data_IF_474013995761
#
_entry.id   IF_474013995761
#
_cell.length_a   1.000
_cell.length_b   1.000
_cell.length_c   1.000
_cell.angle_alpha   90.00
_cell.angle_beta   90.00
_cell.angle_gamma   90.00
#
_symmetry.space_group_name_H-M   'P 1'
#
loop_
_entity.id
_entity.type
_entity.pdbx_description
1 polymer ?
#
# COMPACT_ATOMS: atom_id res chain seq x y z
N UNK A 1 23.22 20.92 27.44
CA UNK A 1 23.73 19.32 26.72
C UNK A 1 23.56 20.45 25.10
N UNK A 2 24.29 20.30 23.97
CA UNK A 2 24.40 20.87 22.44
C UNK A 2 24.04 19.14 22.02
N UNK A 3 22.27 19.25 21.64
CA UNK A 3 21.74 18.42 20.31
C UNK A 3 22.27 18.87 18.92
N UNK A 4 23.29 17.85 18.53
CA UNK A 4 23.29 17.81 17.00
C UNK A 4 22.61 17.22 16.02
N UNK A 5 22.23 17.71 15.42
CA UNK A 5 21.30 17.59 14.17
C UNK A 5 21.44 16.20 13.38
N UNK A 6 23.01 16.36 13.43
CA UNK A 6 23.12 14.92 12.50
C UNK A 6 23.08 13.52 13.81
N UNK A 7 23.20 13.93 15.04
CA UNK A 7 22.43 12.87 15.80
C UNK A 7 20.80 12.25 15.80
N UNK A 8 20.13 12.82 15.11
CA UNK A 8 18.55 13.04 14.76
C UNK A 8 18.37 12.42 13.43
N UNK A 9 19.46 12.67 12.59
CA UNK A 9 19.70 12.32 11.27
C UNK A 9 20.27 10.79 11.27
N UNK A 10 20.90 10.23 11.81
CA UNK A 10 21.39 8.89 12.01
C UNK A 10 20.40 7.54 12.44
N UNK A 11 19.28 8.09 12.83
CA UNK A 11 17.92 6.73 12.83
C UNK A 11 18.00 6.11 11.58
N UNK A 12 18.11 4.99 12.03
CA UNK A 12 17.74 4.10 10.77
C UNK A 12 16.20 4.13 10.76
N UNK A 13 15.98 3.75 9.28
CA UNK A 13 14.63 3.77 8.40
C UNK A 13 13.93 2.26 8.38
N UNK A 14 13.13 1.78 8.86
CA UNK A 14 12.38 0.53 8.60
C UNK A 14 11.40 0.53 8.05
N UNK A 15 11.37 0.02 6.86
CA UNK A 15 10.03 0.74 5.81
C UNK A 15 9.42 -0.64 5.33
N UNK A 16 8.08 -0.87 4.85
CA UNK A 16 7.24 -2.20 3.92
C UNK A 16 7.62 -3.53 4.69
N UNK A 17 7.45 -3.68 6.06
CA UNK A 17 7.85 -4.84 6.44
C UNK A 17 6.36 -6.05 6.18
N UNK A 18 7.22 -7.18 5.64
CA UNK A 18 6.36 -8.35 5.38
C UNK A 18 6.69 -9.28 5.97
N UNK A 19 5.90 -10.42 6.54
CA UNK A 19 6.17 -11.42 7.24
C UNK A 19 5.79 -12.69 6.19
N UNK A 20 6.67 -13.96 6.23
CA UNK A 20 6.71 -15.39 5.72
C UNK A 20 7.85 -15.76 5.77
N UNK A 21 7.33 -17.31 6.33
CA UNK A 21 7.76 -18.37 6.88
C UNK A 21 8.66 -17.83 8.05
N UNK A 22 8.23 -17.59 9.27
CA UNK A 22 8.55 -16.81 10.36
C UNK A 22 9.60 -16.12 10.42
N UNK A 23 9.96 -15.26 9.20
CA UNK A 23 10.74 -14.17 8.85
C UNK A 23 9.95 -12.87 8.80
N UNK A 24 11.05 -11.47 9.44
CA UNK A 24 10.54 -10.25 8.49
C UNK A 24 11.16 -9.86 7.69
N UNK A 25 10.55 -9.58 6.35
CA UNK A 25 11.42 -8.48 5.04
C UNK A 25 10.83 -7.60 5.17
N UNK A 26 12.30 -6.53 5.35
CA UNK A 26 11.68 -4.98 5.22
C UNK A 26 12.98 -4.08 4.41
N UNK A 27 12.76 -2.80 4.19
CA UNK A 27 13.03 -1.87 3.52
C UNK A 27 14.39 -1.47 4.63
N UNK A 28 15.53 -1.05 4.45
CA UNK A 28 16.19 -0.49 5.56
C UNK A 28 17.68 0.77 5.05
N UNK A 29 18.05 1.45 5.63
CA UNK A 29 19.28 2.43 5.57
C UNK A 29 19.87 1.79 5.72
N UNK A 30 20.13 0.51 6.87
CA UNK A 30 21.92 0.40 7.46
C UNK A 30 22.64 0.28 6.98
N UNK A 31 22.85 0.22 5.79
CA UNK A 31 23.93 -0.04 5.06
C UNK A 31 24.79 1.69 4.37
N UNK A 32 24.16 2.51 4.91
CA UNK A 32 23.83 3.96 4.50
C UNK A 32 23.14 4.06 3.20
N UNK A 33 22.48 3.09 2.82
CA UNK A 33 21.65 3.37 2.01
C UNK A 33 20.60 2.33 2.02
N UNK A 34 19.22 2.35 0.84
CA UNK A 34 18.54 1.96 0.74
C UNK A 34 18.56 0.29 0.26
N UNK A 35 18.36 -0.87 1.49
CA UNK A 35 18.40 -2.11 0.35
C UNK A 35 17.30 -2.81 1.51
N UNK A 36 17.31 -3.93 0.95
CA UNK A 36 16.35 -5.22 1.72
C UNK A 36 16.88 -6.19 2.58
N UNK A 37 16.37 -6.37 3.25
CA UNK A 37 16.65 -7.13 4.79
C UNK A 37 15.72 -8.01 5.11
N UNK A 38 16.46 -9.20 5.82
CA UNK A 38 15.79 -9.71 6.71
C UNK A 38 16.11 -10.34 8.35
N UNK A 39 15.34 -10.61 8.97
CA UNK A 39 15.03 -11.02 9.93
C UNK A 39 14.31 -11.66 10.62
N UNK A 40 14.58 -12.84 11.81
CA UNK A 40 13.68 -14.10 12.54
C UNK A 40 12.86 -12.98 13.07
N UNK A 41 11.57 -13.92 12.78
CA UNK A 41 10.54 -13.32 14.12
C UNK A 41 10.94 -13.46 15.42
N UNK A 42 10.55 -12.09 16.02
CA UNK A 42 10.89 -11.83 17.38
C UNK A 42 12.61 -11.37 17.75
N UNK A 43 13.27 -11.04 16.51
CA UNK A 43 13.86 -9.81 16.55
C UNK A 43 14.96 -11.08 15.84
N UNK A 44 15.99 -10.50 15.47
CA UNK A 44 17.35 -10.70 15.10
C UNK A 44 18.53 -10.14 14.52
N UNK A 45 19.71 -10.10 14.57
CA UNK A 45 20.48 -9.63 13.42
C UNK A 45 19.96 -9.35 11.87
N UNK A 46 19.95 -8.50 11.19
CA UNK A 46 19.23 -8.03 10.00
C UNK A 46 20.32 -8.38 9.21
N UNK A 47 20.14 -9.24 8.28
CA UNK A 47 20.49 -10.01 6.85
C UNK A 47 20.46 -8.79 5.84
N UNK A 48 21.31 -8.41 5.11
CA UNK A 48 20.90 -7.77 3.42
C UNK A 48 20.49 -8.76 2.58
N UNK A 49 19.78 -8.94 1.29
CA UNK A 49 19.70 -9.58 0.95
C UNK A 49 19.97 -9.47 -0.43
N UNK A 50 20.34 -7.81 -0.92
CA UNK A 50 20.59 -7.55 -2.00
C UNK A 50 22.80 -6.99 -1.82
N UNK A 51 23.40 -7.12 -2.92
CA UNK A 51 24.59 -7.08 -3.06
C UNK A 51 24.78 -5.43 -2.46
N UNK A 52 26.11 -5.15 -1.83
CA UNK A 52 26.31 -3.97 -1.55
C UNK A 52 26.17 -3.05 -2.60
N UNK A 53 26.55 -3.72 -3.98
CA UNK A 53 26.65 -2.27 -4.46
C UNK A 53 24.77 -1.85 -5.40
N UNK A 54 24.17 -2.68 -4.91
CA UNK A 54 22.75 -2.37 -5.68
C UNK A 54 22.10 -1.33 -4.33
N UNK A 55 21.95 0.00 -4.41
CA UNK A 55 20.55 0.53 -3.73
C UNK A 55 19.70 0.52 -4.48
N UNK A 56 18.65 0.41 -3.42
CA UNK A 56 17.13 0.86 -4.14
C UNK A 56 16.35 2.23 -3.62
N UNK A 57 15.47 2.57 -4.85
CA UNK A 57 14.96 3.74 -4.45
C UNK A 57 14.41 3.88 -3.05
N UNK A 58 14.13 4.91 -2.32
CA UNK A 58 13.45 5.36 -1.52
C UNK A 58 12.03 5.11 -1.72
N UNK A 59 11.36 3.97 -0.96
CA UNK A 59 9.61 3.76 -1.64
C UNK A 59 8.81 5.13 -1.31
N UNK A 60 8.91 5.80 -0.33
CA UNK A 60 8.11 6.77 0.02
C UNK A 60 8.18 8.05 -1.28
N UNK A 61 9.43 8.45 -2.11
CA UNK A 61 9.05 9.08 -3.29
C UNK A 61 8.73 8.56 -4.50
N UNK A 62 8.35 7.50 -4.50
CA UNK A 62 7.45 6.62 -5.56
C UNK A 62 5.86 6.18 -5.37
N UNK A 63 5.86 6.30 -4.48
CA UNK A 63 4.30 6.14 -3.93
C UNK A 63 3.81 4.92 -3.65
N UNK A 64 4.77 3.92 -3.35
CA UNK A 64 4.07 2.50 -3.54
C UNK A 64 4.99 1.59 -3.12
N UNK A 65 4.58 0.29 -3.19
CA UNK A 65 5.19 -1.09 -3.12
C UNK A 65 6.39 -0.86 -3.50
N UNK A 66 7.94 -1.09 -3.22
CA UNK A 66 9.25 -1.66 -4.14
C UNK A 66 9.57 -2.99 -4.21
N UNK A 67 9.11 -4.05 -3.31
CA UNK A 67 8.62 -4.92 -3.55
C UNK A 67 7.96 -6.04 -2.85
N UNK A 68 7.98 -7.78 -3.40
CA UNK A 68 6.91 -8.62 -2.51
C UNK A 68 7.47 -9.71 -1.99
N UNK A 69 7.88 -10.56 -1.35
CA UNK A 69 7.71 -11.63 -0.99
C UNK A 69 6.64 -12.40 -1.36
N UNK A 70 7.38 -13.73 -2.23
CA UNK A 70 6.93 -14.93 -2.38
C UNK A 70 7.23 -16.05 -1.98
N UNK A 71 6.73 -16.37 -0.79
CA UNK A 71 7.40 -17.93 -0.26
C UNK A 71 7.26 -18.83 -1.19
N UNK A 72 5.90 -19.16 -1.50
CA UNK A 72 5.71 -20.36 -2.74
C UNK A 72 6.24 -20.74 -3.64
N UNK A 73 7.07 -19.70 -4.39
CA UNK A 73 7.86 -19.75 -5.28
C UNK A 73 9.35 -19.59 -4.85
N UNK A 74 10.06 -18.97 -3.40
CA UNK A 74 10.96 -19.12 -2.31
C UNK A 74 11.75 -17.71 -3.87
N UNK A 75 10.99 -16.44 -4.29
CA UNK A 75 11.70 -15.79 -4.77
C UNK A 75 11.07 -14.09 -3.86
N UNK A 76 11.65 -13.04 -4.22
CA UNK A 76 11.61 -11.69 -4.07
C UNK A 76 11.46 -11.36 -5.09
N UNK A 77 10.25 -10.58 -5.37
CA UNK A 77 9.99 -9.26 -6.60
C UNK A 77 10.78 -8.12 -6.12
N UNK A 78 11.77 -7.69 -6.49
CA UNK A 78 12.10 -6.08 -6.16
C UNK A 78 12.52 -5.17 -7.57
N UNK A 79 12.03 -4.04 -7.51
CA UNK A 79 11.77 -3.12 -8.44
C UNK A 79 13.52 -1.95 -8.01
N UNK A 80 14.46 -2.43 -9.32
CA UNK A 80 15.42 -1.39 -9.17
C UNK A 80 15.93 -1.38 -10.41
N UNK A 81 16.38 0.00 -10.35
CA UNK A 81 16.41 1.10 -11.57
C UNK A 81 18.28 0.97 -11.43
N UNK A 82 18.99 1.35 -12.84
CA UNK A 82 20.29 1.10 -13.19
C UNK A 82 20.50 3.14 -12.84
N UNK A 83 21.75 2.81 -11.44
CA UNK A 83 22.21 4.24 -11.45
C UNK A 83 21.67 5.47 -10.78
N UNK A 84 20.29 4.95 -10.84
CA UNK A 84 19.22 6.18 -10.40
C UNK A 84 18.95 7.06 -11.32
N UNK A 85 18.34 6.23 -12.69
CA UNK A 85 17.59 6.41 -13.84
C UNK A 85 16.32 6.15 -13.56
N UNK A 86 16.11 5.94 -12.50
CA UNK A 86 14.71 5.87 -12.36
C UNK A 86 13.74 5.20 -12.84
N UNK A 87 14.02 4.03 -14.17
CA UNK A 87 13.41 3.09 -14.88
C UNK A 87 13.24 1.70 -14.32
N UNK A 88 12.90 1.78 -12.94
CA UNK A 88 12.41 0.65 -12.19
C UNK A 88 12.24 -0.50 -13.33
N UNK A 89 12.97 -1.41 -12.81
CA UNK A 89 12.66 -2.69 -13.41
C UNK A 89 12.07 -3.99 -12.83
N UNK A 90 11.69 -4.67 -12.94
CA UNK A 90 11.42 -6.20 -12.18
C UNK A 90 11.91 -7.02 -12.00
N UNK A 91 12.62 -7.39 -11.02
CA UNK A 91 13.85 -8.21 -10.83
C UNK A 91 13.33 -9.13 -9.71
N UNK A 92 13.81 -10.60 -10.06
CA UNK A 92 13.82 -11.31 -9.13
C UNK A 92 14.78 -11.87 -8.10
N UNK A 93 15.29 -11.91 -7.10
CA UNK A 93 15.77 -12.55 -5.72
C UNK A 93 15.75 -13.84 -5.43
N UNK A 94 16.40 -14.77 -5.13
CA UNK A 94 16.22 -15.76 -4.32
C UNK A 94 15.64 -15.76 -2.58
N UNK A 95 14.86 -16.38 -2.14
CA UNK A 95 14.67 -15.92 -0.77
C UNK A 95 15.07 -15.41 0.30
N UNK A 96 16.53 -16.30 -0.01
CA UNK A 96 18.00 -16.23 0.64
C UNK A 96 18.52 -15.15 0.64
N UNK A 97 18.38 -14.25 -0.22
CA UNK A 97 18.92 -13.31 -1.00
C UNK A 97 20.12 -13.54 -2.47
N UNK A 98 20.35 -12.82 -2.93
CA UNK A 98 21.39 -12.60 -4.14
C UNK A 98 21.28 -11.88 -5.28
N UNK A 99 21.50 -11.95 -6.35
CA UNK A 99 21.99 -11.33 -7.31
C UNK A 99 20.87 -11.52 -8.50
N UNK A 100 20.11 -10.24 -8.63
CA UNK A 100 18.75 -10.14 -9.21
C UNK A 100 18.72 -10.16 -10.69
N UNK A 101 17.80 -11.21 -10.80
CA UNK A 101 17.48 -11.51 -12.56
C UNK A 101 16.60 -10.62 -12.82
N UNK A 102 16.49 -10.04 -14.22
CA UNK A 102 15.44 -9.94 -15.06
C UNK A 102 14.05 -10.63 -14.95
N UNK A 103 12.51 -10.45 -14.11
CA UNK A 103 11.51 -11.13 -14.40
C UNK A 103 10.72 -11.43 -15.49
N UNK A 104 10.76 -10.50 -16.78
CA UNK A 104 10.50 -10.70 -17.92
C UNK A 104 11.61 -10.63 -18.82
N UNK A 105 12.73 -11.21 -18.47
CA UNK A 105 13.80 -10.72 -19.65
C UNK A 105 13.81 -9.37 -19.90
N UNK A 106 14.09 -8.86 -21.16
CA UNK A 106 14.08 -7.32 -21.55
C UNK A 106 12.61 -6.65 -21.57
N UNK A 107 11.62 -7.24 -21.89
CA UNK A 107 9.94 -7.04 -22.08
C UNK A 107 9.82 -5.41 -21.48
N UNK A 108 10.50 -4.69 -20.18
CA UNK A 108 10.12 -3.76 -20.09
C UNK A 108 11.25 -2.97 -20.06
N UNK A 109 12.18 -3.22 -20.95
CA UNK A 109 13.39 -1.88 -21.09
C UNK A 109 13.30 -1.03 -21.54
N UNK A 110 12.11 -0.75 -22.48
CA UNK A 110 11.39 0.49 -22.99
C UNK A 110 10.49 1.46 -21.85
N UNK A 111 10.26 0.76 -20.76
CA UNK A 111 9.63 1.12 -19.58
C UNK A 111 9.90 1.91 -18.46
N UNK A 112 9.37 2.48 -17.56
CA UNK A 112 9.39 2.40 -16.59
C UNK A 112 8.20 2.09 -15.44
N UNK A 113 8.58 1.25 -14.47
CA UNK A 113 7.19 -0.06 -13.99
C UNK A 113 7.33 0.28 -12.84
N UNK A 114 6.01 0.33 -12.25
CA UNK A 114 5.72 0.36 -10.69
C UNK A 114 5.21 -0.84 -10.32
N UNK A 115 4.72 -1.36 -9.03
CA UNK A 115 4.35 -2.30 -8.38
C UNK A 115 2.64 -1.97 -8.29
N UNK A 116 1.36 -2.48 -8.79
CA UNK A 116 0.72 -2.60 -8.37
C UNK A 116 0.34 -3.40 -6.95
N UNK A 117 -1.17 -4.14 -7.15
CA UNK A 117 -1.57 -5.19 -6.28
C UNK A 117 -1.17 -6.28 -6.67
N UNK A 118 -0.68 -7.11 -5.44
CA UNK A 118 -0.04 -8.54 -5.61
C UNK A 118 -0.93 -9.59 -4.45
N UNK A 119 -1.04 -10.49 -5.19
CA UNK A 119 -1.61 -11.89 -4.62
C UNK A 119 -0.72 -12.80 -4.83
N UNK A 120 0.10 -12.75 -3.67
CA UNK A 120 0.90 -13.68 -2.88
C UNK A 120 1.32 -14.87 -2.88
N UNK A 121 -0.73 -15.27 -3.00
CA UNK A 121 -0.82 -16.34 -2.60
C UNK A 121 -0.83 -17.82 -4.16
N UNK A 122 -1.11 -16.90 -5.08
CA UNK A 122 -1.07 -17.17 -6.65
C UNK A 122 0.02 -16.95 -7.31
N UNK A 123 0.96 -16.20 -6.70
CA UNK A 123 2.23 -15.19 -7.55
C UNK A 123 1.80 -14.50 -8.71
N UNK A 124 0.50 -13.87 -8.21
CA UNK A 124 0.30 -12.99 -9.43
C UNK A 124 0.76 -11.54 -9.09
N UNK A 125 0.68 -11.16 -9.60
CA UNK A 125 1.09 -9.39 -9.66
C UNK A 125 0.80 -8.45 -10.94
N UNK A 126 0.21 -7.20 -10.02
CA UNK A 126 0.00 -6.27 -11.35
C UNK A 126 0.76 -5.33 -11.30
N UNK A 127 1.45 -4.85 -12.54
CA UNK A 127 1.92 -3.59 -13.09
C UNK A 127 1.91 -2.59 -13.52
N UNK A 128 2.01 -1.55 -13.42
CA UNK A 128 1.98 -0.34 -14.15
C UNK A 128 2.96 0.27 -14.82
N UNK A 129 2.69 -0.01 -16.17
CA UNK A 129 4.19 0.18 -17.10
C UNK A 129 4.18 1.70 -17.35
N UNK A 130 4.85 3.06 -17.27
CA UNK A 130 5.16 3.86 -17.95
C UNK A 130 5.87 4.13 -19.43
N UNK A 131 5.66 3.69 -20.53
CA UNK A 131 5.93 3.89 -22.08
C UNK A 131 7.01 5.27 -21.72
N UNK A 132 8.32 5.11 -22.37
CA UNK A 132 9.41 6.03 -22.48
C UNK A 132 9.06 6.55 -23.64
N UNK A 133 8.58 6.39 -24.88
CA UNK A 133 8.38 6.77 -25.93
C UNK A 133 7.40 7.41 -26.61
N UNK A 134 6.16 7.46 -25.40
CA UNK A 134 4.81 7.67 -25.40
C UNK A 134 4.36 7.74 -24.10
N UNK A 135 3.35 9.22 -23.80
CA UNK A 135 2.97 9.45 -22.97
C UNK A 135 1.86 8.43 -22.52
N UNK A 136 1.92 7.28 -22.68
CA UNK A 136 1.38 6.07 -21.82
C UNK A 136 1.34 5.33 -20.98
N UNK A 137 0.32 5.17 -20.23
CA UNK A 137 0.52 4.39 -18.90
C UNK A 137 -0.58 2.69 -19.36
N UNK A 138 0.45 1.54 -19.26
CA UNK A 138 -0.12 0.63 -19.40
C UNK A 138 -0.23 -0.39 -18.39
N UNK A 139 -1.32 -1.05 -18.02
CA UNK A 139 -1.62 -1.83 -16.71
C UNK A 139 -1.53 -3.45 -17.51
N UNK A 140 -0.23 -4.10 -16.23
CA UNK A 140 -0.04 -5.83 -16.89
C UNK A 140 -0.63 -6.61 -15.70
N UNK A 141 -1.44 -7.45 -16.02
CA UNK A 141 -1.16 -8.61 -14.72
C UNK A 141 -0.11 -10.14 -15.23
N UNK A 142 0.48 -10.35 -14.32
CA UNK A 142 1.86 -11.35 -14.60
C UNK A 142 1.57 -12.46 -13.43
N UNK A 143 2.17 -13.49 -13.66
CA UNK A 143 2.03 -14.61 -13.27
C UNK A 143 3.96 -15.36 -12.94
N UNK A 144 4.08 -14.74 -11.45
CA UNK A 144 5.82 -14.88 -11.56
C UNK A 144 6.39 -16.65 -11.40
N UNK A 145 5.35 -17.52 -11.24
CA UNK A 145 5.88 -18.25 -11.29
C UNK A 145 5.71 -19.64 -12.98
N UNK A 146 4.87 -18.59 -13.76
CA UNK A 146 4.44 -19.51 -15.21
C UNK A 146 5.42 -18.52 -16.14
N UNK A 147 5.66 -17.15 -15.84
CA UNK A 147 6.17 -15.96 -16.39
C UNK A 147 5.20 -15.31 -17.67
N UNK A 148 3.65 -16.27 -17.31
CA UNK A 148 3.30 -15.05 -18.20
C UNK A 148 3.01 -14.11 -17.99
N UNK A 149 2.95 -13.20 -18.73
CA UNK A 149 2.34 -11.26 -19.03
C UNK A 149 1.25 -11.12 -19.65
N UNK A 150 0.38 -10.64 -19.17
CA UNK A 150 -1.18 -10.39 -20.11
C UNK A 150 -1.18 -8.78 -19.86
N UNK A 151 -0.93 -8.08 -20.83
CA UNK A 151 -1.82 -6.33 -20.86
C UNK A 151 -3.09 -6.65 -20.79
N UNK A 152 -3.36 -6.03 -20.09
CA UNK A 152 -5.09 -5.06 -19.74
C UNK A 152 -5.58 -4.18 -20.29
N UNK A 153 -4.66 -3.47 -20.30
CA UNK A 153 -5.13 -2.11 -21.22
C UNK A 153 -4.22 -0.89 -21.19
N UNK A 154 -4.41 0.39 -21.56
CA UNK A 154 -3.56 1.02 -21.26
C UNK A 154 -4.42 2.61 -21.88
N UNK A 155 -3.86 3.69 -21.07
CA UNK A 155 -3.90 5.16 -20.85
C UNK A 155 -3.32 6.41 -21.02
N UNK A 156 -3.74 7.13 -21.52
CA UNK A 156 -2.56 8.37 -21.39
C UNK A 156 -2.95 9.25 -20.10
N UNK A 157 -3.99 8.73 -19.25
CA UNK A 157 -4.68 9.40 -17.82
C UNK A 157 -4.21 8.83 -17.22
N UNK A 158 -3.54 7.49 -17.05
CA UNK A 158 -3.42 6.56 -16.26
C UNK A 158 -3.79 5.55 -16.23
N UNK A 159 -3.64 4.41 -15.68
CA UNK A 159 -4.24 3.13 -16.11
C UNK A 159 -3.87 2.22 -14.56
N UNK A 160 -4.12 2.68 -13.52
CA UNK A 160 -3.79 2.24 -11.98
C UNK A 160 -4.84 0.90 -11.78
N UNK A 161 -4.29 -0.12 -11.66
CA UNK A 161 -4.88 -0.90 -11.47
C UNK A 161 -5.38 -1.19 -9.83
N UNK A 162 -6.59 -1.19 -9.47
CA UNK A 162 -6.74 -0.76 -8.22
C UNK A 162 -7.37 -2.18 -7.03
N UNK A 163 -7.66 -2.69 -7.59
CA UNK A 163 -7.76 -4.20 -7.22
C UNK A 163 -8.12 -5.55 -8.15
N UNK A 164 -8.44 -6.52 -7.25
CA UNK A 164 -8.56 -8.17 -8.04
C UNK A 164 -9.89 -8.79 -7.45
N UNK A 165 -10.85 -9.60 -8.12
CA UNK A 165 -11.45 -10.63 -7.50
C UNK A 165 -10.60 -12.15 -6.97
N UNK A 166 -11.07 -12.72 -6.08
CA UNK A 166 -10.11 -13.95 -5.83
C UNK A 166 -9.81 -14.98 -6.92
N UNK A 167 -9.85 -15.31 -7.96
CA UNK A 167 -9.66 -16.00 -9.15
C UNK A 167 -9.23 -14.84 -10.41
N UNK A 168 -8.66 -13.53 -10.51
CA UNK A 168 -7.82 -13.02 -11.23
C UNK A 168 -9.58 -12.36 -12.57
N UNK A 169 -10.54 -13.64 -12.47
CA UNK A 169 -10.99 -12.76 -13.80
C UNK A 169 -11.75 -11.52 -13.80
N UNK A 170 -11.18 -10.48 -12.64
CA UNK A 170 -11.93 -9.31 -12.92
C UNK A 170 -11.15 -8.35 -12.31
N UNK A 171 -10.78 -6.88 -12.67
CA UNK A 171 -10.27 -6.22 -12.33
C UNK A 171 -10.81 -5.10 -12.27
N UNK A 172 -10.53 -4.13 -11.00
CA UNK A 172 -10.82 -2.56 -11.14
C UNK A 172 -9.36 -1.63 -11.44
N UNK A 173 -10.12 -1.04 -12.17
CA UNK A 173 -8.79 0.02 -12.57
C UNK A 173 -9.19 1.29 -12.52
N UNK A 174 -8.25 2.19 -11.98
CA UNK A 174 -8.85 3.30 -11.98
C UNK A 174 -8.07 4.55 -13.28
N UNK A 175 -8.89 5.40 -13.66
CA UNK A 175 -8.06 6.58 -14.55
C UNK A 175 -8.45 8.14 -13.87
N UNK A 176 -7.41 8.73 -14.12
CA UNK A 176 -7.37 10.61 -13.70
C UNK A 176 -7.07 11.03 -14.41
N UNK A 177 -8.31 12.34 -14.65
CA UNK A 177 -7.61 13.12 -15.24
C UNK A 177 -6.86 14.71 -14.47
N UNK A 178 -7.62 14.60 -12.68
CA UNK A 178 -7.03 15.56 -12.43
C UNK A 178 -7.15 15.26 -10.96
N UNK A 179 -6.51 16.22 -9.87
CA UNK A 179 -7.25 15.81 -8.76
C UNK A 179 -8.58 16.17 -8.47
N UNK A 180 -9.43 14.58 -7.88
CA UNK A 180 -10.26 14.58 -7.24
C UNK A 180 -11.33 13.86 -8.12
N UNK A 181 -11.22 14.05 -9.71
CA UNK A 181 -11.81 13.90 -11.01
C UNK A 181 -10.80 12.54 -11.31
N UNK A 182 -11.73 11.51 -11.48
CA UNK A 182 -11.83 10.36 -11.91
C UNK A 182 -12.81 9.34 -12.54
N UNK A 183 -12.40 8.17 -13.20
CA UNK A 183 -13.19 7.21 -13.81
C UNK A 183 -13.12 5.79 -12.61
N UNK A 184 -13.71 4.94 -12.96
CA UNK A 184 -13.43 3.65 -12.05
C UNK A 184 -14.05 2.49 -13.58
N UNK A 185 -13.23 1.44 -13.64
CA UNK A 185 -14.00 0.54 -15.08
C UNK A 185 -13.36 -0.59 -14.36
N UNK A 186 -14.87 -1.60 -14.58
CA UNK A 186 -14.39 -3.04 -14.22
C UNK A 186 -14.01 -3.81 -15.51
N UNK A 187 -12.79 -4.41 -15.29
CA UNK A 187 -12.12 -5.44 -16.60
C UNK A 187 -12.64 -6.86 -16.39
N UNK A 188 -12.88 -7.55 -17.28
CA UNK A 188 -13.28 -9.01 -17.37
C UNK A 188 -13.21 -9.55 -18.94
N UNK A 189 -11.93 -10.06 -18.53
CA UNK A 189 -11.15 -10.41 -20.07
C UNK A 189 -10.77 -9.42 -20.80
N UNK A 190 -11.21 -9.44 -21.71
CA UNK A 190 -11.04 -7.83 -23.18
C UNK A 190 -12.33 -7.03 -23.06
N UNK A 191 -13.24 -7.59 -22.41
CA UNK A 191 -14.19 -6.52 -21.97
C UNK A 191 -14.19 -5.73 -20.58
N UNK A 192 -14.47 -4.12 -20.63
CA UNK A 192 -14.21 -3.48 -19.93
C UNK A 192 -15.45 -2.60 -19.84
N UNK A 193 -15.90 -1.96 -18.75
CA UNK A 193 -17.19 -1.25 -18.39
C UNK A 193 -16.90 -0.26 -17.06
N UNK A 194 -17.37 0.90 -17.54
CA UNK A 194 -17.64 2.12 -16.57
C UNK A 194 -18.39 2.23 -15.64
N UNK A 195 -18.04 1.84 -14.55
CA UNK A 195 -18.61 1.80 -13.58
C UNK A 195 -18.92 2.58 -12.95
N UNK A 196 -18.11 3.76 -12.48
CA UNK A 196 -18.39 5.21 -11.62
C UNK A 196 -17.46 6.23 -12.79
N UNK A 197 -18.07 7.70 -12.54
CA UNK A 197 -17.31 8.91 -12.97
C UNK A 197 -17.51 9.10 -14.76
N UNK A 198 -17.67 10.34 -15.39
CA UNK A 198 -17.47 10.51 -16.85
C UNK A 198 -16.09 10.66 -17.80
N UNK A 199 -15.94 10.04 -18.74
CA UNK A 199 -15.12 10.16 -19.17
C UNK A 199 -14.37 10.92 -19.36
N UNK A 200 -13.37 11.75 -19.79
CA UNK A 200 -12.49 12.56 -20.74
C UNK A 200 -13.49 13.21 -22.07
N UNK A 201 -13.61 11.86 -22.91
CA UNK A 201 -13.63 12.53 -24.69
C UNK A 201 -15.92 12.07 -24.16
N UNK A 202 -15.96 11.91 -22.85
CA UNK A 202 -17.65 12.18 -22.87
C UNK A 202 -18.26 13.73 -22.48
N UNK A 203 -17.21 14.39 -22.42
CA UNK A 203 -17.50 15.45 -22.02
C UNK A 203 -17.98 16.76 -22.84
N UNK A 204 -19.01 17.43 -22.88
CA UNK A 204 -19.34 18.16 -23.83
C UNK A 204 -18.05 19.62 -23.03
N UNK A 205 -18.13 20.52 -23.88
CA UNK A 205 -17.61 21.86 -23.39
C UNK A 205 -18.34 22.63 -22.41
N UNK A 206 -18.06 23.16 -21.40
CA UNK A 206 -18.75 23.58 -20.56
C UNK A 206 -19.76 22.61 -19.61
N UNK A 207 -19.54 21.05 -19.66
CA UNK A 207 -20.05 20.37 -18.58
C UNK A 207 -19.56 20.17 -17.06
N UNK A 208 -20.63 20.73 -16.07
CA UNK A 208 -20.30 20.47 -14.86
C UNK A 208 -19.83 18.98 -14.23
N UNK A 209 -18.64 18.55 -14.24
CA UNK A 209 -18.47 17.03 -13.81
C UNK A 209 -17.91 17.09 -12.13
N UNK A 210 -18.67 16.83 -11.73
CA UNK A 210 -18.70 17.06 -9.85
C UNK A 210 -17.52 16.01 -9.33
N UNK A 211 -15.94 16.17 -9.16
CA UNK A 211 -15.17 15.78 -8.36
C UNK A 211 -15.83 14.95 -7.31
N UNK A 212 -15.29 13.69 -7.43
CA UNK A 212 -15.69 12.38 -6.93
C UNK A 212 -14.81 11.90 -5.79
N UNK A 213 -13.42 12.07 -6.20
CA UNK A 213 -12.37 11.97 -5.19
C UNK A 213 -12.23 10.52 -4.73
N UNK A 214 -12.27 9.69 -5.54
CA UNK A 214 -12.14 7.97 -5.42
C UNK A 214 -10.24 7.81 -5.37
N UNK A 215 -10.05 7.73 -3.86
CA UNK A 215 -8.48 7.67 -4.01
C UNK A 215 -8.12 5.85 -3.67
N UNK A 216 -9.39 4.98 -3.44
CA UNK A 216 -8.97 3.33 -3.47
C UNK A 216 -10.35 2.82 -3.80
N UNK A 217 -10.57 1.30 -3.88
CA UNK A 217 -11.62 0.71 -4.56
C UNK A 217 -10.69 -0.71 -4.59
N UNK A 218 -12.07 -1.50 -3.74
CA UNK A 218 -11.70 -3.21 -3.15
C UNK A 218 -13.17 -3.57 -3.75
N UNK A 219 -12.98 -4.90 -4.17
CA UNK A 219 -14.13 -5.90 -4.29
C UNK A 219 -14.77 -6.01 -2.94
N UNK A 220 -16.18 -6.11 -3.24
CA UNK A 220 -17.03 -6.40 -2.33
C UNK A 220 -16.54 -7.89 -1.89
N UNK A 221 -17.54 -8.73 -0.98
CA UNK A 221 -17.15 -9.80 -0.58
C UNK A 221 -17.75 -11.05 -0.94
N UNK A 222 -18.83 -10.78 -1.83
CA UNK A 222 -20.03 -11.25 -3.31
C UNK A 222 -18.76 -11.17 -4.64
N UNK A 223 -17.89 -10.26 -4.89
CA UNK A 223 -17.57 -9.91 -5.94
C UNK A 223 -18.44 -9.33 -6.67
N UNK A 224 -20.02 -8.90 -6.28
CA UNK A 224 -20.77 -8.05 -7.35
C UNK A 224 -20.85 -6.71 -7.05
N UNK A 225 -19.75 -6.12 -6.12
CA UNK A 225 -19.53 -4.56 -6.30
C UNK A 225 -18.63 -4.21 -5.99
N UNK A 226 -18.13 -3.36 -5.60
CA UNK A 226 -17.01 -2.12 -4.69
C UNK A 226 -17.54 -1.45 -3.74
N UNK A 227 -16.61 -1.64 -3.04
CA UNK A 227 -16.32 -0.61 -1.49
C UNK A 227 -15.50 0.69 -1.52
N UNK A 228 -15.20 1.76 -1.59
CA UNK A 228 -14.25 2.92 -2.12
C UNK A 228 -14.46 3.66 -0.85
N UNK A 229 -13.34 4.44 -0.72
CA UNK A 229 -13.41 5.99 -0.41
C UNK A 229 -13.40 7.27 -1.24
N UNK A 230 -14.28 7.75 -0.93
CA UNK A 230 -14.78 9.50 -1.69
C UNK A 230 -15.39 10.60 -0.76
N UNK A 231 -14.61 11.32 -1.44
CA UNK A 231 -15.27 12.64 -1.04
C UNK A 231 -16.75 13.22 -1.46
N UNK A 232 -17.62 12.27 -2.43
CA UNK A 232 -18.91 12.60 -3.13
C UNK A 232 -19.93 12.73 -1.29
N UNK A 233 -19.90 12.53 -0.78
CA UNK A 233 -20.65 12.41 0.63
C UNK A 233 -19.84 13.04 1.83
N UNK A 234 -18.79 13.56 1.96
CA UNK A 234 -17.73 14.44 2.96
C UNK A 234 -16.77 14.59 2.19
N UNK A 235 -16.47 16.20 2.72
CA UNK A 235 -14.86 16.64 2.12
C UNK A 235 -13.96 15.28 3.06
N UNK A 236 -14.43 14.88 4.35
CA UNK A 236 -13.34 14.20 5.08
C UNK A 236 -12.80 12.38 4.47
N UNK A 237 -13.77 12.61 3.63
CA UNK A 237 -14.10 10.99 3.01
C UNK A 237 -14.54 10.34 3.81
N UNK A 238 -16.06 9.44 2.90
CA UNK A 238 -16.24 7.99 3.66
C UNK A 238 -16.41 7.10 2.47
N UNK A 239 -16.74 6.06 3.31
CA UNK A 239 -16.82 4.71 2.44
C UNK A 239 -18.28 5.06 1.72
N UNK A 240 -18.44 4.68 0.01
CA UNK A 240 -19.07 4.13 -0.47
C UNK A 240 -18.87 2.69 -1.29
N UNK A 241 -20.36 2.81 -1.86
CA UNK A 241 -20.71 1.05 -2.52
C UNK A 241 -21.47 1.59 -4.28
N UNK A 242 -20.96 0.51 -5.18
CA UNK A 242 -21.40 0.34 -6.18
C UNK A 242 -21.45 -0.75 -6.21
N UNK A 243 -22.46 -1.01 -7.06
CA UNK A 243 -22.85 -2.43 -7.42
C UNK A 243 -22.78 -2.14 -8.58
N UNK A 244 -21.98 -3.57 -9.67
CA UNK A 244 -21.73 -3.83 -10.94
C UNK A 244 -23.03 -3.90 -11.81
N UNK A 245 -23.98 -4.50 -11.27
CA UNK A 245 -25.38 -4.26 -12.07
C UNK A 245 -26.00 -2.81 -12.29
N UNK A 246 -25.97 -2.08 -11.43
CA UNK A 246 -26.14 -0.56 -11.32
C UNK A 246 -25.00 0.62 -11.03
N UNK A 247 -24.65 0.38 -12.68
CA UNK A 247 -22.99 1.71 -12.74
C UNK A 247 -23.60 2.54 -12.33
N UNK A 248 -22.96 3.67 -12.10
CA UNK A 248 -22.50 4.95 -12.13
C UNK A 248 -23.93 5.47 -10.72
N UNK A 249 -23.96 4.34 -9.60
CA UNK A 249 -24.75 4.88 -8.36
C UNK A 249 -23.85 4.49 -7.52
N UNK A 250 -23.07 5.40 -6.82
CA UNK A 250 -22.36 5.66 -5.87
C UNK A 250 -23.68 5.64 -4.42
N UNK A 251 -23.24 4.43 -3.32
CA UNK A 251 -24.19 4.46 -2.24
C UNK A 251 -23.53 4.35 -0.90
N UNK A 252 -24.00 5.60 0.23
CA UNK A 252 -23.19 5.61 0.96
C UNK A 252 -23.18 4.03 2.02
N UNK A 253 -22.10 3.80 2.56
CA UNK A 253 -21.75 2.60 3.26
C UNK A 253 -21.88 3.12 4.96
N UNK A 254 -22.68 2.96 6.07
CA UNK A 254 -23.16 3.31 7.53
C UNK A 254 -21.35 2.42 7.93
N UNK A 255 -20.97 3.70 8.60
CA UNK A 255 -19.56 3.00 9.42
C UNK A 255 -20.37 2.71 10.69
N UNK A 256 -20.07 1.76 11.97
CA UNK A 256 -20.52 1.43 13.13
C UNK A 256 -18.63 1.28 13.83
N UNK A 257 -18.54 1.63 15.24
CA UNK A 257 -17.24 1.21 16.09
C UNK A 257 -16.52 2.25 15.93
N UNK A 258 -16.25 3.21 15.39
CA UNK A 258 -15.59 4.66 15.76
C UNK A 258 -15.36 5.33 17.33
N UNK A 259 -14.08 4.81 17.66
CA UNK A 259 -13.79 5.44 18.92
C UNK A 259 -12.66 6.52 19.02
N UNK A 260 -12.14 6.85 18.03
CA UNK A 260 -11.32 8.06 17.52
C UNK A 260 -12.55 9.17 18.15
N UNK A 261 -11.72 9.84 18.36
CA UNK A 261 -12.54 11.24 18.36
C UNK A 261 -11.13 12.64 17.80
N UNK A 262 -11.61 13.97 17.47
CA UNK A 262 -10.69 14.25 16.88
C UNK A 262 -11.03 14.85 15.59
N UNK A 263 -10.51 15.69 14.74
CA UNK A 263 -10.99 16.09 13.38
C UNK A 263 -9.98 15.63 12.90
N UNK A 264 -10.34 14.92 11.07
CA UNK A 264 -9.10 14.40 10.41
C UNK A 264 -9.83 13.87 9.25
N UNK A 265 -9.70 12.65 8.03
CA UNK A 265 -9.75 12.44 7.31
C UNK A 265 -9.59 10.50 7.24
N UNK A 266 -10.99 10.08 6.51
CA UNK A 266 -10.05 8.49 6.37
C UNK A 266 -9.26 8.34 5.17
N UNK A 267 -8.40 7.50 4.88
CA UNK A 267 -7.54 7.16 3.53
C UNK A 267 -8.30 6.06 2.85
N UNK A 268 -7.85 5.34 2.82
CA UNK A 268 -8.05 3.94 2.23
C UNK A 268 -8.52 2.79 2.46
N UNK A 269 -9.76 1.89 2.29
CA UNK A 269 -10.02 0.79 2.44
C UNK A 269 -8.76 -0.14 1.64
N UNK A 270 -8.86 -1.11 2.26
CA UNK A 270 -8.31 -2.22 1.69
C UNK A 270 -8.80 -3.55 2.29
N UNK A 271 -9.54 -4.04 0.96
CA UNK A 271 -9.81 -5.45 1.64
C UNK A 271 -8.74 -6.10 2.29
N UNK A 272 -9.28 -7.67 2.75
CA UNK A 272 -8.34 -8.73 3.81
C UNK A 272 -8.51 -10.05 3.11
N UNK A 273 -9.55 -10.42 3.40
CA UNK A 273 -10.07 -12.00 3.18
C UNK A 273 -11.31 -11.87 3.82
N UNK A 274 -12.63 -12.62 2.80
CA UNK A 274 -13.77 -12.25 3.28
C UNK A 274 -14.65 -11.38 3.06
N UNK A 275 -15.18 -10.71 4.67
CA UNK A 275 -15.86 -10.05 4.45
C UNK A 275 -15.04 -8.74 5.71
N UNK A 276 -13.80 -9.09 5.46
CA UNK A 276 -12.98 -8.53 6.86
C UNK A 276 -11.91 -7.63 5.88
N UNK A 277 -12.08 -6.07 6.22
CA UNK A 277 -11.50 -4.74 5.40
C UNK A 277 -10.86 -4.34 6.84
N UNK A 278 -9.35 -3.38 5.74
CA UNK A 278 -8.74 -2.80 7.15
C UNK A 278 -8.79 -1.08 6.49
N UNK A 279 -9.46 -0.10 7.34
CA UNK A 279 -9.55 1.01 7.27
C UNK A 279 -8.82 2.03 7.72
N UNK A 280 -8.05 3.09 6.80
CA UNK A 280 -7.41 3.99 8.11
C UNK A 280 -7.77 5.46 7.70
N UNK A 281 -7.49 6.15 9.15
CA UNK A 281 -7.74 7.79 9.06
C UNK A 281 -6.40 8.35 9.39
N UNK A 282 -6.22 9.45 9.33
CA UNK A 282 -5.36 10.80 9.51
C UNK A 282 -6.04 11.41 10.55
N UNK A 283 -6.31 11.62 12.18
CA UNK A 283 -6.81 12.16 12.75
C UNK A 283 -6.36 12.92 13.66
N UNK A 284 -6.17 14.32 14.08
CA UNK A 284 -5.24 15.15 14.24
C UNK A 284 -3.73 15.00 14.39
N UNK A 285 -3.25 14.70 12.73
CA UNK A 285 -1.77 14.11 12.80
C UNK A 285 -1.29 12.84 12.92
N UNK A 286 -2.57 11.85 13.28
CA UNK A 286 -2.18 10.63 13.73
C UNK A 286 -2.97 9.87 13.27
N UNK A 287 -2.17 8.29 13.37
CA UNK A 287 -2.59 7.36 12.18
C UNK A 287 -3.98 6.69 13.15
N UNK A 288 -5.31 6.03 12.72
CA UNK A 288 -5.70 5.27 12.79
C UNK A 288 -6.38 4.18 12.15
N UNK A 289 -6.11 2.87 12.55
CA UNK A 289 -6.28 1.53 11.78
C UNK A 289 -7.22 0.88 12.20
N UNK A 290 -8.49 0.36 11.51
CA UNK A 290 -9.47 -0.26 12.35
C UNK A 290 -9.41 -1.84 11.41
N UNK A 291 -9.45 -2.59 12.43
CA UNK A 291 -10.32 -3.86 11.54
C UNK A 291 -11.91 -4.02 11.71
N UNK A 292 -12.22 -3.97 10.30
CA UNK A 292 -13.52 -3.82 10.54
C UNK A 292 -14.58 -5.03 9.22
N UNK A 293 -15.77 -5.31 9.61
CA UNK A 293 -16.64 -6.12 8.80
C UNK A 293 -17.57 -5.69 7.88
N UNK A 294 -17.33 -5.94 6.65
CA UNK A 294 -18.29 -5.01 5.90
C UNK A 294 -19.69 -6.16 5.54
N UNK A 295 -20.76 -5.86 5.98
CA UNK A 295 -22.23 -6.11 5.73
C UNK A 295 -22.52 -5.49 4.40
N UNK A 296 -22.57 -6.40 2.95
CA UNK A 296 -22.78 -5.98 1.83
C UNK A 296 -24.30 -5.38 1.33
N UNK A 297 -25.02 -6.39 2.27
CA UNK A 297 -27.02 -6.32 2.16
C UNK A 297 -27.07 -5.30 2.78
N UNK A 298 -26.86 -4.94 4.01
CA UNK A 298 -27.04 -3.53 4.76
C UNK A 298 -25.72 -2.53 4.30
N UNK A 299 -25.33 -2.75 3.54
CA UNK A 299 -24.25 -1.71 3.18
C UNK A 299 -23.66 -0.99 5.28
N UNK A 300 -23.05 -1.98 5.53
CA UNK A 300 -23.13 -1.39 6.71
C UNK A 300 -21.18 -1.99 7.27
N UNK A 301 -20.45 -1.32 7.73
CA UNK A 301 -18.81 -1.67 7.98
C UNK A 301 -18.77 -1.87 9.36
N UNK A 302 -18.65 -2.66 9.86
CA UNK A 302 -18.79 -2.47 11.80
C UNK A 302 -17.20 -2.80 11.89
N UNK A 303 -16.55 -1.80 12.53
CA UNK A 303 -14.81 -1.96 13.79
C UNK A 303 -15.21 -2.63 14.34
N UNK A 304 -14.42 -3.35 14.44
CA UNK A 304 -14.28 -4.66 15.28
C UNK A 304 -13.12 -4.51 16.12
N UNK A 305 -11.49 -4.31 15.51
CA UNK A 305 -10.58 -4.24 16.37
C UNK A 305 -10.05 -2.67 16.09
N UNK A 306 -9.01 -2.13 16.50
CA UNK A 306 -8.36 -0.89 16.55
C UNK A 306 -7.23 -1.23 16.63
N UNK A 307 -6.26 -1.36 15.17
CA UNK A 307 -4.58 -1.95 15.13
C UNK A 307 -4.00 -1.07 15.57
N UNK A 308 -4.21 0.53 15.52
CA UNK A 308 -3.23 1.60 15.50
C UNK A 308 -4.20 2.52 15.91
N UNK A 309 -3.71 3.36 16.94
CA UNK A 309 -3.89 4.74 17.60
C UNK A 309 -4.71 4.27 19.06
N UNK A 310 -4.26 3.03 19.32
CA UNK A 310 -4.62 2.36 20.48
C UNK A 310 -2.84 2.22 21.30
N UNK A 311 -2.68 2.42 22.74
CA UNK A 311 -1.54 1.62 23.28
C UNK A 311 -1.36 0.21 22.77
N UNK A 312 0.10 -0.22 22.43
CA UNK A 312 1.15 0.29 22.79
C UNK A 312 1.75 1.47 21.23
N UNK A 313 0.56 2.01 19.95
CA UNK A 313 0.60 2.25 19.10
C UNK A 313 -0.12 3.04 19.04
N UNK A 314 -0.01 4.40 19.99
CA UNK A 314 -0.80 5.54 20.12
C UNK A 314 0.37 7.01 19.51
N UNK A 315 -0.81 7.91 18.76
CA UNK A 315 0.20 9.40 19.31
C UNK A 315 1.21 9.21 18.34
N UNK A 316 1.01 8.66 16.97
CA UNK A 316 2.22 8.46 16.33
C UNK A 316 1.35 8.30 14.87
N UNK A 317 2.85 8.19 13.49
CA UNK A 317 2.23 7.77 12.13
C UNK A 317 2.53 5.94 11.48
N UNK A 318 1.85 5.71 11.42
CA UNK A 318 1.23 4.68 10.83
C UNK A 318 2.44 4.44 8.94
N UNK A 319 3.25 4.17 9.14
CA UNK A 319 4.09 4.25 7.88
C UNK A 319 4.08 3.34 7.17
N UNK A 320 3.67 1.90 7.40
CA UNK A 320 3.23 0.99 6.11
C UNK A 320 2.55 -0.74 6.99
N UNK A 321 1.69 -1.25 6.70
CA UNK A 321 1.19 -2.25 7.01
C UNK A 321 1.07 -2.78 5.49
N UNK A 322 1.50 -4.79 6.37
CA UNK A 322 1.17 -6.07 5.33
C UNK A 322 0.07 -6.51 6.22
N UNK A 323 -0.54 -7.49 5.73
CA UNK A 323 -1.19 -8.71 5.71
C UNK A 323 -0.79 -9.79 5.67
N UNK A 324 0.08 -11.18 6.55
CA UNK A 324 0.03 -12.59 6.05
C UNK A 324 -1.16 -12.93 6.69
N UNK A 325 -2.08 -13.64 5.06
CA UNK A 325 -3.18 -14.02 5.49
C UNK A 325 -2.95 -15.36 6.25
N UNK A 326 -1.63 -15.97 5.68
CA UNK A 326 -1.65 -17.07 5.90
C UNK A 326 -1.30 -17.75 7.51
N UNK A 327 -0.87 -16.92 7.88
CA UNK A 327 -0.24 -16.24 9.55
C UNK A 327 -1.17 -15.66 10.31
N UNK A 328 -2.41 -14.81 9.55
CA UNK A 328 -3.37 -13.87 10.21
C UNK A 328 -2.61 -12.89 10.89
N UNK A 329 -1.61 -12.32 10.86
CA UNK A 329 -0.82 -11.71 11.71
C UNK A 329 -0.67 -10.73 10.38
N UNK A 330 -0.45 -9.36 10.78
CA UNK A 330 -0.17 -7.75 10.66
C UNK A 330 1.18 -7.46 10.63
N UNK A 331 2.60 -6.91 9.76
CA UNK A 331 3.35 -6.58 10.50
C UNK A 331 2.81 -4.99 9.74
N UNK A 332 3.75 -4.06 10.98
CA UNK A 332 3.92 -2.63 10.93
C UNK A 332 4.63 -1.67 10.99
N UNK A 333 5.37 -1.09 10.41
CA UNK A 333 6.06 0.06 10.77
C UNK A 333 5.04 1.31 11.35
N UNK A 334 6.05 2.16 12.62
CA UNK A 334 5.28 3.03 13.13
C UNK A 334 6.22 4.09 13.63
N UNK A 335 6.02 5.26 13.76
CA UNK A 335 6.84 5.90 14.76
C UNK A 335 5.87 6.90 15.41
N UNK A 336 6.25 7.79 16.21
CA UNK A 336 5.90 8.68 16.67
C UNK A 336 7.15 10.33 17.02
N UNK A 337 6.72 11.34 17.38
CA UNK A 337 7.11 12.23 17.32
C UNK A 337 8.83 12.08 18.46
N UNK A 338 8.95 11.23 19.46
CA UNK A 338 9.99 11.35 19.81
C UNK A 338 10.65 9.25 19.49
N UNK A 339 10.37 8.81 18.78
CA UNK A 339 10.67 7.28 18.38
C UNK A 339 10.90 7.49 17.12
N UNK A 340 11.68 7.10 16.37
CA UNK A 340 12.12 6.71 14.78
C UNK A 340 10.96 5.28 14.73
N UNK A 341 11.25 5.14 12.92
CA UNK A 341 10.19 4.25 12.77
C UNK A 341 10.43 2.78 13.48
N UNK A 342 10.19 2.06 13.64
CA UNK A 342 9.55 0.74 14.33
C UNK A 342 8.96 -0.28 13.83
N UNK A 343 9.74 -1.27 13.63
CA UNK A 343 9.11 -3.07 13.36
C UNK A 343 8.17 -3.24 14.33
N UNK A 344 6.61 -3.59 14.14
CA UNK A 344 5.60 -4.75 15.35
C UNK A 344 4.97 -5.72 14.53
N UNK A 345 4.71 -6.34 15.49
CA UNK A 345 3.73 -7.54 14.83
C UNK A 345 2.20 -7.33 15.64
N UNK A 346 1.25 -7.50 15.23
CA UNK A 346 -0.01 -7.23 15.47
C UNK A 346 -0.57 -8.69 15.24
N UNK A 347 -1.60 -9.63 16.38
CA UNK A 347 -1.04 -10.68 16.18
C UNK A 347 -2.53 -11.51 17.25
N UNK A 348 -3.29 -12.75 16.92
CA UNK A 348 -4.05 -13.15 17.79
C UNK A 348 -5.55 -12.50 17.68
N UNK A 349 -6.83 -13.59 17.79
CA UNK A 349 -8.42 -12.97 17.73
C UNK A 349 -8.34 -11.94 18.04
N UNK A 350 -8.06 -11.62 19.23
CA UNK A 350 -8.41 -10.12 19.32
C UNK A 350 -7.26 -8.64 19.38
N UNK A 351 -6.42 -9.15 18.45
CA UNK A 351 -5.41 -8.01 18.03
C UNK A 351 -5.01 -7.19 19.17
N UNK A 352 -4.59 -7.80 20.15
CA UNK A 352 -4.21 -7.44 21.47
C UNK A 352 -2.66 -7.73 21.68
N UNK A 353 -2.00 -8.80 20.88
CA UNK A 353 -0.50 -8.88 20.91
C UNK A 353 0.04 -8.37 19.89
N UNK A 354 0.67 -7.59 20.57
CA UNK A 354 1.74 -6.32 19.94
C UNK A 354 3.31 -6.45 20.20
N UNK A 355 3.97 -7.08 19.80
CA UNK A 355 5.10 -7.28 19.59
C UNK A 355 6.38 -6.59 18.73
N UNK A 356 7.29 -5.67 19.68
CA UNK A 356 8.30 -4.98 18.74
C UNK A 356 9.21 -5.89 18.18
N UNK A 357 10.34 -5.74 17.17
CA UNK A 357 11.07 -6.34 16.76
C UNK A 357 12.35 -5.96 16.29
N UNK A 358 12.29 -4.32 16.87
CA UNK A 358 13.62 -3.97 16.34
C UNK A 358 13.63 -2.50 17.43
N UNK A 359 14.69 -2.00 17.52
CA UNK A 359 15.52 -1.50 18.73
C UNK A 359 16.17 -0.42 18.54
N UNK A 360 15.47 0.49 17.48
CA UNK A 360 16.02 1.77 17.22
C UNK A 360 16.24 2.69 18.21
N UNK A 361 17.20 3.65 18.65
CA UNK A 361 17.62 4.71 19.24
C UNK A 361 18.08 5.94 18.36
N UNK A 362 17.62 6.96 19.07
CA UNK A 362 18.51 8.23 18.57
C UNK A 362 19.55 8.06 19.17
N UNK A 363 20.70 7.91 19.06
CA UNK A 363 22.28 8.58 19.89
C UNK A 363 22.25 9.28 20.40
N UNK A 364 22.43 9.44 21.86
CA UNK A 364 22.91 10.63 22.51
C UNK A 364 21.45 11.52 22.77
N UNK A 365 19.97 11.14 22.21
CA UNK A 365 19.06 11.96 23.03
C UNK A 365 18.26 11.12 24.11
N UNK A 366 18.30 11.44 25.25
CA UNK A 366 17.12 11.13 26.45
C UNK A 366 16.00 11.59 25.93
N UNK A 367 14.58 10.53 25.42
CA UNK A 367 13.19 10.89 25.28
C UNK A 367 12.83 11.32 26.62
N UNK A 368 13.33 11.52 27.86
CA UNK A 368 12.28 12.11 28.71
C UNK A 368 12.47 14.08 28.53
N UNK A 369 13.34 14.57 27.14
CA UNK A 369 13.26 16.03 26.85
C UNK A 369 12.86 16.30 25.86
N UNK A 370 12.20 15.44 25.44
CA UNK A 370 11.44 15.80 23.82
C UNK A 370 9.89 16.00 24.16
N UNK A 371 9.55 15.75 25.41
CA UNK A 371 7.90 15.93 25.53
C UNK A 371 7.62 16.83 25.21
N UNK A 372 8.45 18.05 25.63
CA UNK A 372 7.93 19.33 25.57
C UNK A 372 7.90 20.04 24.47
N UNK A 373 8.50 19.23 23.58
CA UNK A 373 9.26 19.76 22.08
C UNK A 373 8.02 19.56 20.59
N UNK A 374 7.33 20.13 20.40
CA UNK A 374 6.43 19.50 19.22
C UNK A 374 6.87 20.60 18.13
N UNK A 375 7.96 19.70 17.29
CA UNK A 375 8.27 19.68 15.92
C UNK A 375 7.24 19.64 14.97
N UNK A 376 6.33 20.63 14.41
CA UNK A 376 5.94 20.17 13.48
C UNK A 376 6.93 20.50 12.06
N UNK A 377 7.20 19.23 11.91
CA UNK A 377 8.12 19.41 10.25
C UNK A 377 6.43 18.84 9.22
N UNK A 378 6.33 20.62 8.63
CA UNK A 378 5.41 20.90 7.71
C UNK A 378 6.11 20.75 6.58
N UNK A 379 6.16 19.09 5.62
CA UNK A 379 7.10 18.92 4.54
C UNK A 379 5.71 19.69 3.00
N UNK A 380 6.20 20.72 2.27
CA UNK A 380 5.51 21.44 1.15
C UNK A 380 5.26 20.28 0.09
#
# INVERSE_FOLDING_TARGET
MNYRVESLLSARLFLFPQHADGRIYFLSNLSGHFSLYVMNYGGSMPEPLLPPNIALQNPELIGGYSYYVLPKIRKILVMIDRDGDENYQPMLIPLEGGFPEAAFDNYFANYRVHLGPCDKSKNTVYFLAERRDAPIQETYRANLKTGELTKLGDSPWGFQPAAYNKNHSQTLIGEGYMVGDGVLYLFKGDQHKLIYGKRLEDRAEGDAVPLNGITSAEFSPSGKGTVLSSAVFDDSYSLGYINFAKPGKLLPVKVKGIVHKGKGEMADPRHLVDDRYLITYNIDGCSWVYEGIFNEERLEMTYKHVLVGKKPLDNGTLEHLDYDEDADLFTVTFSTATSPTQIYTIEGKSRSKVLLHTAEKILGIQYQYLSGLYIFVMFP
#
